data_IF_462267820838
#
_entry.id   IF_462267820838
#
_cell.length_a   1.000
_cell.length_b   1.000
_cell.length_c   1.000
_cell.angle_alpha   90.00
_cell.angle_beta   90.00
_cell.angle_gamma   90.00
#
_symmetry.space_group_name_H-M   'P 1'
#
loop_
_entity.id
_entity.type
_entity.pdbx_description
1 polymer ?
#
# COMPACT_ATOMS: atom_id res chain seq x y z
N UNK A 1 -31.34 -6.74 -1.66
CA UNK A 1 -30.29 -5.87 -2.71
C UNK A 1 -28.99 -6.97 -2.69
N UNK A 2 -28.95 -7.39 -4.33
CA UNK A 2 -27.62 -7.93 -3.61
C UNK A 2 -26.18 -7.03 -3.53
N UNK A 3 -25.76 -7.05 -2.85
CA UNK A 3 -24.59 -5.95 -2.64
C UNK A 3 -23.31 -6.05 -2.65
N UNK A 4 -22.55 -7.92 -3.51
CA UNK A 4 -21.83 -8.61 -3.76
C UNK A 4 -20.88 -7.46 -4.75
N UNK A 5 -21.49 -7.33 -6.10
CA UNK A 5 -20.61 -6.88 -6.87
C UNK A 5 -20.09 -5.00 -6.55
N UNK A 6 -21.02 -4.20 -6.09
CA UNK A 6 -20.49 -3.17 -5.17
C UNK A 6 -19.51 -3.35 -4.11
N UNK A 7 -19.04 -4.22 -3.45
CA UNK A 7 -18.49 -4.45 -2.27
C UNK A 7 -17.14 -4.99 -3.11
N UNK A 8 -17.52 -6.04 -4.55
CA UNK A 8 -16.29 -6.32 -5.18
C UNK A 8 -15.76 -5.04 -5.98
N UNK A 9 -16.43 -4.40 -5.97
CA UNK A 9 -16.00 -2.74 -7.27
C UNK A 9 -14.98 -2.11 -5.94
N UNK A 10 -15.33 -2.09 -4.92
CA UNK A 10 -14.91 -1.30 -4.00
C UNK A 10 -13.56 -1.92 -3.39
N UNK A 11 -13.74 -3.27 -3.36
CA UNK A 11 -12.77 -4.22 -2.64
C UNK A 11 -11.22 -3.84 -3.55
N UNK A 12 -11.93 -3.95 -4.98
CA UNK A 12 -10.55 -3.73 -6.07
C UNK A 12 -10.03 -2.47 -6.48
N UNK A 13 -11.29 -0.86 -6.67
CA UNK A 13 -10.50 -0.16 -6.74
C UNK A 13 -9.89 0.75 -5.23
N UNK A 14 -9.78 0.72 -4.28
CA UNK A 14 -9.26 0.12 -3.22
C UNK A 14 -7.61 -0.48 -3.33
N UNK A 15 -7.88 -1.47 -3.77
CA UNK A 15 -6.51 -1.99 -4.01
C UNK A 15 -5.75 -1.54 -5.17
N UNK A 16 -6.48 -1.04 -6.66
CA UNK A 16 -5.65 -0.26 -7.57
C UNK A 16 -5.17 1.22 -6.68
N UNK A 17 -5.97 1.59 -6.25
CA UNK A 17 -5.66 2.73 -5.51
C UNK A 17 -4.35 2.97 -4.43
N UNK A 18 -3.97 2.14 -3.89
CA UNK A 18 -3.20 1.63 -2.82
C UNK A 18 -1.99 1.07 -3.46
N UNK A 19 -1.88 0.11 -4.33
CA UNK A 19 -0.81 -0.50 -5.01
C UNK A 19 -0.53 0.10 -6.58
N UNK A 20 -1.62 0.59 -7.23
CA UNK A 20 -1.07 1.64 -8.08
C UNK A 20 -0.23 2.45 -7.92
N UNK A 21 -0.89 3.57 -6.67
CA UNK A 21 -0.31 4.29 -6.08
C UNK A 21 1.39 4.52 -5.98
N UNK A 22 1.35 2.77 -5.25
CA UNK A 22 2.92 2.68 -4.66
C UNK A 22 3.57 2.37 -6.28
N UNK A 23 3.08 1.79 -7.03
CA UNK A 23 3.77 1.47 -8.24
C UNK A 23 4.22 2.81 -8.55
N UNK A 24 3.42 3.58 -9.38
CA UNK A 24 3.47 4.89 -9.58
C UNK A 24 4.14 6.10 -8.83
N UNK A 25 4.53 5.81 -7.84
CA UNK A 25 5.60 6.45 -6.85
C UNK A 25 7.15 5.81 -6.60
N UNK A 26 7.23 4.46 -6.74
CA UNK A 26 8.21 3.84 -6.77
C UNK A 26 8.84 3.93 -8.35
N UNK A 27 8.38 3.47 -9.13
CA UNK A 27 8.65 3.28 -10.51
C UNK A 27 8.60 4.58 -11.52
N UNK A 28 7.76 5.52 -11.13
CA UNK A 28 7.95 6.65 -11.99
C UNK A 28 8.24 8.02 -11.35
N UNK A 29 7.52 8.03 -10.45
CA UNK A 29 8.17 9.67 -9.97
C UNK A 29 9.33 9.74 -9.04
N UNK A 30 9.49 8.68 -8.48
CA UNK A 30 11.27 8.47 -7.61
C UNK A 30 12.35 8.71 -8.96
N UNK A 31 12.62 8.13 -9.97
CA UNK A 31 13.34 8.13 -10.98
C UNK A 31 13.19 9.73 -11.61
N UNK A 32 12.67 10.45 -11.93
CA UNK A 32 12.29 11.79 -11.90
C UNK A 32 12.37 12.46 -10.86
N UNK A 33 12.19 12.42 -9.97
CA UNK A 33 12.59 13.21 -8.98
C UNK A 33 13.92 13.20 -8.52
N UNK A 34 14.48 11.96 -8.73
CA UNK A 34 15.94 11.71 -8.68
C UNK A 34 17.04 12.58 -9.43
N UNK A 35 16.53 12.75 -10.94
CA UNK A 35 17.25 13.25 -11.53
C UNK A 35 17.23 15.11 -12.13
N UNK A 36 15.44 15.04 -11.54
CA UNK A 36 15.64 16.63 -11.91
C UNK A 36 16.08 17.46 -10.45
N UNK A 37 15.86 17.00 -9.58
CA UNK A 37 15.94 17.51 -8.11
C UNK A 37 16.83 17.33 -7.12
N UNK A 38 17.69 18.51 -6.71
CA UNK A 38 18.44 18.33 -5.94
C UNK A 38 18.39 18.13 -4.32
N UNK A 39 18.91 17.08 -3.69
CA UNK A 39 18.40 16.17 -2.39
C UNK A 39 17.99 16.95 -1.36
N UNK A 40 17.86 18.28 -0.89
CA UNK A 40 17.46 19.12 0.30
C UNK A 40 15.76 18.59 -0.69
N UNK A 41 15.63 19.63 -1.64
CA UNK A 41 14.44 19.96 -2.40
C UNK A 41 13.71 18.56 -2.60
N UNK A 42 14.06 17.69 -2.95
CA UNK A 42 13.80 16.14 -3.16
C UNK A 42 13.35 15.35 -1.74
N UNK A 43 13.72 15.92 -0.68
CA UNK A 43 13.30 15.40 0.18
C UNK A 43 11.72 16.03 0.65
N UNK A 44 11.57 17.33 0.71
CA UNK A 44 10.42 18.35 1.05
C UNK A 44 9.43 17.47 -0.12
N UNK A 45 9.73 17.46 -1.14
CA UNK A 45 8.47 16.81 -2.36
C UNK A 45 8.31 15.61 -1.87
N UNK A 46 9.04 14.60 -1.37
CA UNK A 46 8.44 13.43 -0.61
C UNK A 46 7.74 13.73 0.48
N UNK A 47 7.85 14.40 1.48
CA UNK A 47 7.11 14.72 2.03
C UNK A 47 5.51 15.37 2.00
N UNK A 48 5.93 15.82 1.09
CA UNK A 48 4.31 17.05 0.47
C UNK A 48 3.61 15.45 -0.66
N UNK A 49 4.29 14.81 -1.37
CA UNK A 49 3.69 13.88 -1.69
C UNK A 49 3.35 12.92 -1.18
N UNK A 50 3.82 12.23 0.26
CA UNK A 50 3.24 11.07 1.27
C UNK A 50 2.45 12.01 2.17
N UNK A 51 2.07 12.98 2.09
CA UNK A 51 1.29 13.71 3.17
C UNK A 51 -0.24 13.54 1.86
N UNK A 52 -0.38 13.77 1.00
CA UNK A 52 -1.36 13.38 0.29
C UNK A 52 -1.69 12.08 0.16
N UNK A 53 -1.17 11.24 -0.54
CA UNK A 53 -1.13 9.99 -0.58
C UNK A 53 -1.29 8.63 0.83
N UNK A 54 -0.70 9.24 2.03
CA UNK A 54 -1.40 8.62 2.76
C UNK A 54 -2.67 8.31 3.66
N UNK A 55 -3.15 9.36 3.27
CA UNK A 55 -4.50 9.55 3.52
C UNK A 55 -5.45 8.49 2.37
N UNK A 56 -5.46 8.17 1.73
CA UNK A 56 -5.93 7.45 0.78
C UNK A 56 -5.52 6.35 0.53
N UNK A 57 -4.20 5.82 1.19
CA UNK A 57 -3.94 4.38 1.70
C UNK A 57 -4.74 3.79 2.84
N UNK A 58 -4.80 4.75 3.99
CA UNK A 58 -5.64 4.60 5.32
C UNK A 58 -7.14 4.39 4.81
N UNK A 59 -7.55 5.27 3.82
CA UNK A 59 -8.98 4.93 3.30
C UNK A 59 -9.27 3.53 2.40
N UNK A 60 -8.10 3.10 1.94
CA UNK A 60 -7.95 1.83 1.40
C UNK A 60 -7.79 0.61 2.48
N UNK A 61 -7.02 0.80 2.98
CA UNK A 61 -6.81 -0.11 4.52
C UNK A 61 -8.51 -0.39 5.00
N UNK A 62 -8.66 0.53 4.97
CA UNK A 62 -10.72 0.59 5.84
C UNK A 62 -11.50 -0.35 4.72
N UNK A 63 -11.88 0.31 3.40
CA UNK A 63 -12.48 -0.33 2.84
C UNK A 63 -11.75 -1.78 2.23
N UNK A 64 -10.74 -2.17 1.50
CA UNK A 64 -10.11 -3.29 1.64
C UNK A 64 -10.70 -4.81 2.69
N UNK A 65 -10.15 -4.04 4.01
CA UNK A 65 -10.83 -4.78 5.09
C UNK A 65 -12.29 -5.02 5.75
N UNK A 66 -13.36 -3.93 5.47
CA UNK A 66 -14.77 -3.74 5.96
C UNK A 66 -15.19 -5.09 4.27
N UNK A 67 -14.50 -4.43 2.99
CA UNK A 67 -15.42 -5.26 1.70
C UNK A 67 -14.79 -6.53 1.17
N UNK A 68 -13.49 -6.96 2.29
CA UNK A 68 -12.61 -8.56 2.35
C UNK A 68 -13.17 -9.40 3.22
N UNK A 69 -13.50 -8.97 4.05
CA UNK A 69 -14.50 -9.79 4.95
C UNK A 69 -15.85 -10.08 4.82
N UNK A 70 -16.67 -8.97 4.55
CA UNK A 70 -17.69 -9.02 3.88
C UNK A 70 -18.15 -10.07 2.39
N UNK A 71 -17.36 -9.77 1.58
CA UNK A 71 -17.30 -11.09 0.33
C UNK A 71 -16.81 -12.15 0.96
N UNK A 72 -15.93 -12.32 1.97
CA UNK A 72 -15.79 -13.92 2.24
C UNK A 72 -16.62 -14.62 2.78
N UNK A 73 -17.30 -13.92 3.58
CA UNK A 73 -18.41 -14.60 5.08
C UNK A 73 -20.13 -14.63 3.43
N UNK A 74 -19.78 -13.73 2.80
CA UNK A 74 -21.19 -13.45 1.38
C UNK A 74 -20.92 -14.75 0.97
N UNK A 75 -19.82 -15.39 0.13
CA UNK A 75 -19.25 -15.91 -0.58
C UNK A 75 -18.78 -17.28 -0.34
N UNK A 76 -18.06 -17.63 1.12
CA UNK A 76 -17.20 -19.01 1.35
C UNK A 76 -18.45 -18.98 2.65
N UNK A 77 -19.40 -17.77 3.31
CA UNK A 77 -19.90 -18.55 4.90
C UNK A 77 -19.08 -18.63 5.85
N UNK A 78 -18.24 -18.85 5.39
CA UNK A 78 -16.86 -18.74 6.86
C UNK A 78 -15.68 -19.00 6.11
N UNK A 79 -14.43 -18.33 7.37
CA UNK A 79 -13.23 -18.48 6.94
C UNK A 79 -12.86 -19.86 6.42
N UNK A 80 -13.11 -20.80 7.58
CA UNK A 80 -12.61 -22.30 7.18
C UNK A 80 -13.33 -23.09 5.90
N UNK A 81 -14.21 -22.11 5.35
CA UNK A 81 -14.80 -22.80 3.90
C UNK A 81 -13.92 -22.09 2.79
N UNK A 82 -13.17 -21.02 2.93
CA UNK A 82 -12.29 -20.43 1.98
C UNK A 82 -11.34 -21.09 1.45
N UNK A 83 -11.06 -20.76 0.04
CA UNK A 83 -10.14 -21.95 -0.54
C UNK A 83 -8.81 -20.88 -0.15
N UNK A 84 -8.06 -22.01 -0.42
CA UNK A 84 -6.09 -21.81 0.13
C UNK A 84 -6.32 -20.14 -0.35
N UNK A 85 -6.08 -19.60 -1.50
CA UNK A 85 -5.89 -18.55 -2.37
C UNK A 85 -6.24 -17.08 -1.46
N UNK A 86 -7.02 -17.50 -0.83
CA UNK A 86 -7.95 -16.35 -0.23
C UNK A 86 -7.14 -16.01 1.02
N UNK A 87 -6.66 -17.25 1.97
CA UNK A 87 -6.10 -17.30 3.16
C UNK A 87 -4.51 -16.80 2.85
N UNK A 88 -4.18 -17.19 1.86
CA UNK A 88 -3.02 -16.27 1.24
C UNK A 88 -2.74 -15.03 1.16
N UNK A 89 -3.83 -14.73 0.22
CA UNK A 89 -4.02 -13.43 -0.12
C UNK A 89 -4.59 -12.42 1.52
N UNK A 90 -5.20 -13.06 2.27
CA UNK A 90 -5.39 -12.22 3.50
C UNK A 90 -4.08 -12.40 4.27
N UNK A 91 -3.17 -13.30 4.35
CA UNK A 91 -2.09 -13.26 4.99
C UNK A 91 -0.57 -12.39 4.40
N UNK A 92 -1.36 -12.23 3.26
CA UNK A 92 0.09 -11.15 2.60
C UNK A 92 -0.86 -9.78 3.07
N UNK A 93 -2.10 -9.49 2.56
CA UNK A 93 -2.21 -7.98 3.08
C UNK A 93 -2.29 -7.48 4.31
N UNK A 94 -2.09 -8.49 5.36
CA UNK A 94 -1.94 -8.25 6.94
C UNK A 94 -0.60 -7.72 6.65
N UNK A 95 0.12 -8.53 6.22
CA UNK A 95 2.03 -7.96 6.03
C UNK A 95 1.53 -6.50 5.61
N UNK A 96 0.61 -6.68 4.33
CA UNK A 96 1.87 -5.63 4.11
C UNK A 96 0.56 -4.26 4.64
N UNK A 97 -0.19 -4.15 5.38
CA UNK A 97 -0.65 -3.51 6.99
C UNK A 97 0.55 -3.06 7.26
N UNK A 98 0.83 -4.04 8.07
CA UNK A 98 1.87 -3.99 9.04
C UNK A 98 3.52 -3.06 8.48
N UNK A 99 3.46 -3.36 7.08
CA UNK A 99 4.74 -2.88 6.64
C UNK A 99 4.06 -1.52 6.59
N UNK A 100 3.14 -1.03 6.13
CA UNK A 100 2.81 0.46 6.16
C UNK A 100 2.60 1.35 7.22
N UNK A 101 1.78 0.53 8.19
CA UNK A 101 1.54 0.83 9.98
C UNK A 101 3.07 1.61 10.52
N UNK A 102 4.15 0.49 10.22
CA UNK A 102 5.72 1.05 10.31
C UNK A 102 6.17 2.17 9.71
N UNK A 103 6.07 1.95 8.32
CA UNK A 103 6.13 3.38 7.63
C UNK A 103 5.87 4.23 8.02
N UNK A 104 4.56 4.41 8.31
CA UNK A 104 3.38 5.78 8.36
C UNK A 104 4.50 6.30 9.69
N UNK A 105 4.00 5.48 11.13
CA UNK A 105 4.50 6.01 12.43
C UNK A 105 5.76 6.31 12.08
N UNK A 106 6.91 5.55 11.85
CA UNK A 106 8.31 5.55 12.10
C UNK A 106 9.20 6.21 10.89
N UNK A 107 9.36 5.64 9.83
CA UNK A 107 10.42 6.54 9.01
C UNK A 107 9.51 8.21 8.35
N UNK A 108 8.48 7.99 8.30
CA UNK A 108 7.74 8.87 7.51
C UNK A 108 7.77 10.49 8.84
N UNK A 109 7.73 9.81 9.62
CA UNK A 109 7.22 10.60 11.03
C UNK A 109 8.83 11.50 11.12
N UNK A 110 10.11 10.53 11.35
CA UNK A 110 11.15 11.13 11.13
C UNK A 110 12.17 11.51 9.81
N UNK A 111 11.08 11.54 8.46
CA UNK A 111 11.72 12.34 7.34
C UNK A 111 11.39 13.90 7.89
N UNK A 112 9.77 13.78 7.78
CA UNK A 112 8.95 15.07 8.42
C UNK A 112 10.34 16.04 9.22
N UNK A 113 9.78 15.48 10.44
CA UNK A 113 11.06 15.52 10.89
C UNK A 113 12.23 16.50 10.64
N UNK A 114 13.48 15.57 10.03
CA UNK A 114 14.73 16.20 9.44
C UNK A 114 14.21 16.77 8.69
N UNK A 115 13.37 16.95 7.83
CA UNK A 115 12.96 18.21 6.64
C UNK A 115 12.61 19.46 7.55
N UNK A 116 12.39 19.71 8.56
CA UNK A 116 11.94 20.75 9.55
C UNK A 116 12.85 21.58 10.04
N UNK A 117 14.42 20.58 10.37
CA UNK A 117 15.07 21.31 11.15
C UNK A 117 16.52 20.69 10.58
N UNK A 118 16.04 20.41 9.07
CA UNK A 118 17.07 20.75 7.53
C UNK A 118 18.59 19.56 8.01
N UNK A 119 17.97 18.52 8.64
CA UNK A 119 18.83 17.70 8.77
C UNK A 119 19.18 16.26 7.86
N UNK A 120 19.33 16.65 6.58
CA UNK A 120 19.09 16.23 5.31
C UNK A 120 20.07 14.55 5.06
N UNK A 121 21.23 14.51 6.02
CA UNK A 121 22.16 13.52 6.11
C UNK A 121 20.67 12.35 7.02
N UNK A 122 20.04 12.57 7.98
CA UNK A 122 19.32 11.68 8.70
C UNK A 122 17.26 11.19 7.79
N UNK A 123 17.12 12.41 6.93
CA UNK A 123 15.93 12.41 6.10
C UNK A 123 16.56 11.61 4.77
N UNK A 124 17.49 11.84 4.67
CA UNK A 124 17.88 10.55 3.60
C UNK A 124 18.02 9.49 4.18
N UNK A 125 18.50 8.99 4.88
CA UNK A 125 18.09 7.47 5.59
C UNK A 125 17.13 6.85 5.30
N UNK A 126 16.01 8.01 6.42
CA UNK A 126 14.67 7.30 6.84
C UNK A 126 14.32 7.27 4.92
N UNK A 127 14.20 8.20 4.10
CA UNK A 127 13.59 8.35 2.69
C UNK A 127 14.28 6.83 2.28
N UNK A 128 15.82 6.45 2.25
CA UNK A 128 15.97 5.25 1.66
C UNK A 128 14.68 3.97 2.51
N UNK A 129 14.82 3.88 3.67
CA UNK A 129 14.52 3.14 4.53
C UNK A 129 12.87 3.34 3.78
N UNK A 130 12.04 4.50 4.26
CA UNK A 130 10.73 4.00 3.53
C UNK A 130 10.68 3.24 1.71
N UNK A 131 11.32 3.85 1.02
CA UNK A 131 11.49 3.55 -0.23
C UNK A 131 11.99 1.73 -0.30
N UNK A 132 12.56 1.35 0.43
CA UNK A 132 12.97 -0.22 0.27
C UNK A 132 11.54 -0.72 0.76
N UNK A 133 11.15 -0.27 2.22
CA UNK A 133 9.70 -0.80 2.61
C UNK A 133 8.29 -0.99 1.66
N UNK A 134 8.10 0.18 0.65
CA UNK A 134 7.17 0.33 -0.37
C UNK A 134 7.52 -0.04 -1.31
N UNK A 135 8.60 -0.65 -1.48
CA UNK A 135 9.04 -1.87 -3.03
C UNK A 135 8.52 -3.59 -2.61
N UNK A 136 9.38 -3.64 -1.08
CA UNK A 136 8.85 -4.76 -0.76
C UNK A 136 7.16 -4.84 -0.86
N UNK A 137 6.85 -3.63 0.07
CA UNK A 137 5.13 -3.63 -0.23
C UNK A 137 4.25 -3.51 -1.62
N UNK A 138 4.70 -3.08 -2.59
CA UNK A 138 4.72 -3.15 -3.92
C UNK A 138 4.89 -4.10 -4.11
N UNK A 139 5.58 -5.46 -4.53
CA UNK A 139 5.63 -6.96 -4.46
C UNK A 139 4.96 -7.91 -4.56
N UNK A 140 4.33 -7.76 -2.46
CA UNK A 140 3.81 -8.05 -2.60
C UNK A 140 2.25 -8.01 -2.73
N UNK A 141 1.61 -6.83 -2.96
CA UNK A 141 0.65 -6.01 -3.63
C UNK A 141 0.69 -6.35 -5.03
N UNK A 142 1.09 -6.56 -6.19
CA UNK A 142 1.50 -7.48 -6.91
C UNK A 142 0.78 -8.73 -7.10
N UNK A 143 1.59 -9.74 -6.39
CA UNK A 143 1.33 -11.01 -6.02
C UNK A 143 0.21 -11.08 -5.62
N UNK A 144 -0.58 -10.42 -4.54
CA UNK A 144 -1.91 -10.28 -3.95
C UNK A 144 -3.22 -10.11 -5.58
N UNK A 145 -2.62 -8.74 -5.97
CA UNK A 145 -3.85 -8.54 -7.20
C UNK A 145 -3.59 -10.18 -8.18
N UNK A 146 -2.39 -10.16 -8.27
CA UNK A 146 -2.22 -11.61 -9.29
C UNK A 146 -3.40 -13.19 -8.90
N UNK A 147 -3.18 -13.34 -7.46
CA UNK A 147 -3.65 -13.94 -6.55
C UNK A 147 -5.65 -13.59 -6.73
N UNK A 148 -5.93 -12.45 -6.70
CA UNK A 148 -7.28 -12.21 -6.44
C UNK A 148 -7.91 -12.10 -7.96
N UNK A 149 -7.13 -11.78 -8.88
CA UNK A 149 -7.69 -11.90 -10.44
C UNK A 149 -7.49 -13.53 -10.91
N UNK A 150 -6.79 -14.05 -10.92
CA UNK A 150 -6.53 -15.50 -11.70
C UNK A 150 -6.50 -16.54 -10.24
N UNK A 151 -6.39 -16.72 -9.14
CA UNK A 151 -6.55 -17.47 -8.33
C UNK A 151 -7.34 -18.43 -8.41
N UNK A 152 -8.91 -18.11 -8.50
CA UNK A 152 -10.39 -18.92 -8.92
C UNK A 152 -10.10 -20.07 -10.12
N UNK A 153 -8.91 -19.85 -11.02
CA UNK A 153 -8.47 -20.54 -12.27
C UNK A 153 -7.53 -21.77 -11.47
N UNK A 154 -7.39 -21.38 -10.74
CA UNK A 154 -5.99 -22.36 -10.18
C UNK A 154 -6.32 -23.47 -8.97
N UNK A 155 -7.38 -22.73 -8.66
CA UNK A 155 -8.56 -24.10 -7.14
C UNK A 155 -9.40 -25.15 -7.54
#
# INVERSE_FOLDING_TARGET
>A
MNLTPLLLSLHVLAAVIWVGGMFFAHQCLRPVAASLLEPPVRLGQWVAVFGRFFPWVWVSIIVLLISGYSLLFRLFGSMGHAPLYVHIMNGIGLIMMAIYLFVYFVPYQKLKEAVIIQAWPQGAAQLARIRFLIGVNLTLGLIVIALGSGGRYLA
#
